data_IF_863941961933
#
_entry.id   IF_863941961933
#
_cell.length_a   1.000
_cell.length_b   1.000
_cell.length_c   1.000
_cell.angle_alpha   90.00
_cell.angle_beta   90.00
_cell.angle_gamma   90.00
#
_symmetry.space_group_name_H-M   'P 1'
#
loop_
_entity.id
_entity.type
_entity.pdbx_description
1 polymer ?
#
# COMPACT_ATOMS: atom_id res chain seq x y z
N UNK A 1 -42.24 67.25 26.91
CA UNK A 1 -40.90 66.49 26.03
C UNK A 1 -39.97 65.86 26.53
N UNK A 2 -40.19 64.40 27.21
CA UNK A 2 -39.26 63.56 28.17
C UNK A 2 -38.51 62.92 27.00
N UNK A 3 -36.91 63.32 27.33
CA UNK A 3 -36.10 62.39 26.95
C UNK A 3 -35.62 61.34 27.97
N UNK A 4 -35.45 59.98 27.41
CA UNK A 4 -34.80 58.93 28.07
C UNK A 4 -33.94 59.06 27.60
N UNK A 5 -32.76 58.64 28.85
CA UNK A 5 -31.79 58.31 28.99
C UNK A 5 -31.36 56.85 28.70
N UNK A 6 -30.86 56.48 27.53
CA UNK A 6 -30.18 55.08 27.34
C UNK A 6 -29.42 54.68 28.43
N UNK A 7 -28.68 53.97 29.26
CA UNK A 7 -27.45 53.47 29.60
C UNK A 7 -27.21 52.61 28.94
N UNK A 8 -26.75 52.39 28.02
CA UNK A 8 -25.12 51.39 27.14
C UNK A 8 -24.46 51.00 28.05
N UNK A 9 -24.32 49.70 28.95
CA UNK A 9 -23.84 48.71 29.37
C UNK A 9 -22.74 47.95 28.27
N UNK A 10 -21.22 48.59 28.27
CA UNK A 10 -20.35 48.36 27.71
C UNK A 10 -19.52 46.78 28.24
N UNK A 11 -19.84 46.04 27.67
CA UNK A 11 -19.55 44.64 27.87
C UNK A 11 -17.71 44.61 27.72
N UNK A 12 -16.97 44.70 28.68
CA UNK A 12 -15.55 44.71 28.67
C UNK A 12 -15.18 43.27 28.48
N UNK A 13 -15.28 42.67 26.91
CA UNK A 13 -14.64 41.19 27.35
C UNK A 13 -12.73 41.28 27.13
N UNK A 14 -12.49 41.20 28.90
CA UNK A 14 -11.23 40.62 28.46
C UNK A 14 -10.89 38.87 27.75
N UNK A 15 -9.81 39.30 26.88
CA UNK A 15 -9.81 38.32 25.80
C UNK A 15 -8.49 37.71 26.82
N UNK A 16 -8.62 36.66 27.40
CA UNK A 16 -7.41 36.04 27.73
C UNK A 16 -6.64 35.64 26.74
N UNK A 17 -5.54 35.82 26.12
CA UNK A 17 -5.10 35.16 25.20
C UNK A 17 -4.34 33.60 25.81
N UNK A 18 -4.88 32.66 25.64
CA UNK A 18 -4.15 30.88 25.93
C UNK A 18 -2.90 30.91 25.97
N UNK A 19 -1.90 30.92 26.69
CA UNK A 19 -0.64 30.88 25.85
C UNK A 19 -0.37 29.43 25.46
N UNK A 20 -0.02 29.18 23.81
CA UNK A 20 -0.01 28.32 22.99
C UNK A 20 1.09 27.36 23.76
N UNK A 21 0.89 26.20 24.46
CA UNK A 21 1.82 25.84 25.05
C UNK A 21 2.51 25.07 23.55
N UNK A 22 3.81 25.56 23.28
CA UNK A 22 5.13 24.83 22.36
C UNK A 22 5.01 23.48 23.55
N UNK A 23 4.80 22.27 22.30
CA UNK A 23 5.36 21.19 22.62
C UNK A 23 6.82 20.77 22.05
N UNK A 24 7.44 20.38 23.09
CA UNK A 24 8.61 19.90 23.15
C UNK A 24 8.72 18.54 22.35
N UNK A 25 9.41 19.16 21.12
CA UNK A 25 9.72 17.99 20.74
C UNK A 25 10.88 16.97 21.04
N UNK A 26 11.20 15.52 21.27
CA UNK A 26 12.01 14.65 21.60
C UNK A 26 12.64 14.08 20.46
N UNK A 27 13.99 14.54 20.14
CA UNK A 27 14.94 13.97 19.62
C UNK A 27 16.01 12.57 20.09
N UNK A 28 16.18 11.86 19.77
CA UNK A 28 16.64 10.43 19.60
C UNK A 28 17.86 10.68 18.83
N UNK A 29 19.10 10.78 19.00
CA UNK A 29 20.48 10.61 18.52
C UNK A 29 21.31 9.42 18.93
N UNK A 30 20.88 8.04 19.59
CA UNK A 30 21.24 7.18 20.29
C UNK A 30 20.35 5.95 20.27
N UNK A 31 20.92 4.90 20.31
CA UNK A 31 20.11 3.63 20.44
C UNK A 31 19.11 3.56 21.23
N UNK A 32 18.15 3.34 21.19
CA UNK A 32 16.68 3.64 22.18
C UNK A 32 15.68 2.76 22.35
N UNK A 33 15.41 1.88 23.72
CA UNK A 33 13.99 1.31 23.65
C UNK A 33 13.17 2.14 24.25
N UNK A 34 12.10 2.25 23.81
CA UNK A 34 10.59 3.35 23.90
C UNK A 34 9.51 2.25 24.67
N UNK A 35 9.28 2.02 25.97
CA UNK A 35 8.45 1.08 26.90
C UNK A 35 7.46 1.79 27.46
N UNK A 36 7.65 3.39 27.33
CA UNK A 36 6.43 4.46 27.87
C UNK A 36 6.04 5.05 27.30
N UNK A 37 4.78 6.19 27.49
CA UNK A 37 4.17 7.16 26.96
C UNK A 37 4.61 8.43 26.70
N UNK A 38 4.86 8.65 25.63
CA UNK A 38 5.41 9.47 24.86
C UNK A 38 4.01 10.65 24.18
N UNK A 39 3.40 11.79 24.25
CA UNK A 39 2.72 12.42 23.46
C UNK A 39 3.23 13.66 22.47
N UNK A 40 4.40 14.02 22.60
CA UNK A 40 5.06 14.79 22.03
C UNK A 40 5.54 14.01 20.55
N UNK A 41 5.93 14.56 19.49
CA UNK A 41 6.65 14.61 18.17
C UNK A 41 7.95 13.91 18.93
N UNK A 42 8.02 12.42 18.55
CA UNK A 42 9.53 12.08 18.37
C UNK A 42 10.15 11.90 17.13
N UNK A 43 11.62 12.39 16.96
CA UNK A 43 11.99 12.52 16.01
C UNK A 43 13.03 11.71 16.12
N UNK A 44 13.61 10.71 15.36
CA UNK A 44 15.03 10.28 15.33
C UNK A 44 15.69 10.33 14.68
N UNK A 45 17.02 10.95 14.47
CA UNK A 45 18.10 11.62 13.61
C UNK A 45 19.28 10.77 13.70
N UNK A 46 19.99 10.37 12.49
CA UNK A 46 21.81 10.45 12.89
C UNK A 46 22.30 10.50 14.21
N UNK A 47 22.42 9.64 14.81
CA UNK A 47 23.50 10.14 15.55
C UNK A 47 25.18 10.55 15.47
N UNK A 48 25.87 10.38 16.77
CA UNK A 48 27.38 9.48 16.56
C UNK A 48 27.80 8.41 15.85
N UNK A 49 27.56 7.66 16.05
CA UNK A 49 27.47 5.71 15.67
C UNK A 49 25.96 5.67 14.66
N UNK A 50 26.02 6.29 13.08
CA UNK A 50 24.62 5.77 12.57
C UNK A 50 24.63 4.25 12.35
N UNK A 51 23.83 3.50 12.14
CA UNK A 51 22.50 4.46 11.87
C UNK A 51 21.82 4.38 13.81
N UNK A 52 21.04 5.12 13.70
CA UNK A 52 20.54 5.34 15.14
C UNK A 52 19.26 4.78 14.99
N UNK A 53 19.09 3.62 16.29
CA UNK A 53 17.87 2.39 16.20
C UNK A 53 17.17 2.44 17.24
N UNK A 54 15.59 2.91 16.71
CA UNK A 54 14.94 2.66 18.50
C UNK A 54 13.68 1.98 17.80
N UNK A 55 13.74 0.94 18.73
CA UNK A 55 12.36 -0.34 19.35
C UNK A 55 11.17 0.65 19.62
N UNK A 56 10.33 0.59 19.88
CA UNK A 56 8.91 1.05 20.35
C UNK A 56 8.17 -0.32 20.52
N UNK A 57 8.79 -0.76 21.74
CA UNK A 57 8.29 -2.59 22.00
C UNK A 57 6.64 -2.02 22.69
N UNK A 58 6.15 -3.30 23.34
CA UNK A 58 5.26 -3.17 24.19
C UNK A 58 5.09 -2.43 25.73
N UNK A 59 4.19 -1.42 25.51
CA UNK A 59 3.78 -0.41 26.95
C UNK A 59 4.73 0.97 26.43
N UNK A 60 5.05 0.84 25.05
CA UNK A 60 5.30 1.63 24.42
C UNK A 60 4.45 2.57 23.63
N UNK A 61 3.91 4.11 24.03
CA UNK A 61 3.16 4.34 23.01
C UNK A 61 3.53 5.85 22.80
N UNK A 62 3.45 6.01 21.52
CA UNK A 62 3.81 7.48 20.99
C UNK A 62 2.71 8.09 19.98
N UNK A 63 2.45 9.45 20.24
CA UNK A 63 1.86 9.99 19.20
C UNK A 63 2.03 10.33 17.95
N UNK A 64 3.26 10.61 17.51
CA UNK A 64 3.59 10.97 16.48
C UNK A 64 5.79 10.76 16.63
N UNK A 65 5.86 9.61 15.01
CA UNK A 65 7.11 9.46 14.87
C UNK A 65 7.82 9.71 13.67
N UNK A 66 9.37 10.38 13.92
CA UNK A 66 9.79 10.88 12.10
C UNK A 66 11.36 9.99 12.70
N UNK A 67 11.84 9.50 11.63
CA UNK A 67 12.85 8.59 11.27
C UNK A 67 13.68 9.41 10.29
N UNK A 68 14.49 10.34 10.58
CA UNK A 68 15.29 10.60 9.32
C UNK A 68 16.61 10.20 9.73
N UNK A 69 17.23 10.70 8.24
CA UNK A 69 19.15 10.29 7.83
C UNK A 69 18.84 8.57 7.47
N UNK A 70 19.62 8.40 8.14
CA UNK A 70 20.09 6.78 7.85
C UNK A 70 18.98 5.94 9.23
N UNK A 71 18.43 6.28 9.60
CA UNK A 71 17.76 6.18 10.91
C UNK A 71 17.15 4.70 11.12
N UNK A 72 17.03 3.67 11.81
CA UNK A 72 16.24 2.58 11.88
C UNK A 72 14.90 2.41 12.91
N UNK A 73 13.80 2.38 12.81
CA UNK A 73 12.79 2.35 13.63
C UNK A 73 11.80 1.09 13.51
N UNK A 74 11.72 0.90 14.82
CA UNK A 74 10.95 -0.93 14.49
C UNK A 74 9.85 -0.35 15.69
N UNK A 75 8.65 -0.92 15.33
CA UNK A 75 7.67 -0.72 16.32
C UNK A 75 6.54 -2.31 16.61
N UNK A 76 7.53 -2.95 17.32
CA UNK A 76 7.68 -4.48 17.77
C UNK A 76 6.71 -4.41 19.17
N UNK A 77 5.62 -4.21 19.29
CA UNK A 77 4.42 -4.36 20.39
C UNK A 77 3.73 -3.24 20.75
N UNK A 78 4.79 -2.26 20.54
CA UNK A 78 4.51 -0.98 20.64
C UNK A 78 3.25 0.09 19.74
N UNK A 79 2.63 1.13 20.28
CA UNK A 79 1.62 1.69 19.60
C UNK A 79 1.94 2.95 18.87
N UNK A 80 1.68 3.74 17.47
CA UNK A 80 1.94 4.96 17.15
C UNK A 80 -0.06 5.23 17.63
N UNK A 81 0.04 6.38 17.12
CA UNK A 81 -1.22 6.85 17.63
C UNK A 81 -1.39 8.48 17.23
N UNK A 82 -1.98 9.06 16.43
CA UNK A 82 -2.00 10.20 15.93
C UNK A 82 -4.07 10.63 15.42
N UNK A 83 -4.21 11.60 16.13
CA UNK A 83 -6.01 12.25 16.48
C UNK A 83 -5.92 13.53 15.42
N UNK A 84 -4.36 13.62 15.04
CA UNK A 84 -4.05 15.09 14.25
C UNK A 84 -4.77 14.62 12.49
N UNK A 85 -5.80 16.07 12.15
CA UNK A 85 -5.92 15.66 10.58
C UNK A 85 -5.26 16.11 9.82
N UNK A 86 -3.68 16.72 9.96
CA UNK A 86 -2.61 17.04 9.34
C UNK A 86 -1.61 16.49 9.59
N UNK A 87 -1.07 15.37 9.84
CA UNK A 87 -0.48 14.83 9.66
C UNK A 87 -0.47 13.47 10.38
N UNK A 88 1.10 12.58 9.47
CA UNK A 88 0.62 11.03 10.05
C UNK A 88 1.25 10.82 11.01
N UNK A 89 0.78 9.17 11.63
CA UNK A 89 1.52 8.93 12.72
C UNK A 89 2.84 8.41 12.47
N UNK A 90 3.44 7.88 11.19
CA UNK A 90 5.06 7.75 10.98
C UNK A 90 5.09 8.30 9.44
N UNK A 91 6.77 9.21 10.17
CA UNK A 91 6.80 9.51 8.88
C UNK A 91 8.48 9.02 8.66
N UNK A 92 8.68 8.57 7.60
CA UNK A 92 10.51 8.06 7.16
C UNK A 92 10.73 9.39 6.35
N UNK A 93 11.88 9.78 6.36
CA UNK A 93 12.59 10.26 5.76
C UNK A 93 13.52 10.09 4.96
N UNK A 94 14.45 10.84 4.09
CA UNK A 94 15.91 10.77 3.85
C UNK A 94 15.93 9.16 2.88
N UNK A 95 16.95 7.79 3.80
CA UNK A 95 17.39 6.71 3.45
C UNK A 95 16.62 6.18 4.64
N UNK A 96 16.33 6.30 5.71
CA UNK A 96 15.31 5.92 7.02
C UNK A 96 14.96 4.13 6.92
N UNK A 97 14.73 3.79 7.89
CA UNK A 97 13.66 2.56 7.84
C UNK A 97 12.65 2.70 8.95
N UNK A 98 11.51 2.22 8.58
CA UNK A 98 10.63 1.90 9.55
C UNK A 98 10.36 0.43 9.43
N UNK A 99 10.34 -0.19 10.42
CA UNK A 99 10.05 -2.23 10.32
C UNK A 99 8.35 -1.99 11.59
N UNK A 100 7.37 -2.51 10.73
CA UNK A 100 5.89 -2.65 11.95
C UNK A 100 5.97 -4.46 11.29
N UNK A 101 6.03 -4.73 13.01
CA UNK A 101 5.80 -6.62 13.07
C UNK A 101 4.37 -6.84 13.89
N UNK A 102 4.40 -6.33 15.32
CA UNK A 102 3.70 -6.66 16.15
C UNK A 102 2.72 -5.92 16.81
N UNK A 103 3.23 -4.43 16.52
CA UNK A 103 2.54 -3.15 17.02
C UNK A 103 1.07 -2.79 16.32
N UNK A 104 0.90 -1.81 16.61
CA UNK A 104 0.20 -0.77 15.63
C UNK A 104 0.20 0.49 15.40
N UNK A 105 0.05 0.68 14.36
CA UNK A 105 -0.22 2.80 13.85
C UNK A 105 -1.80 2.65 14.10
N UNK A 106 -2.55 3.54 14.61
CA UNK A 106 -3.88 3.84 14.62
C UNK A 106 -4.25 5.42 14.61
N UNK A 107 -4.18 6.14 13.44
CA UNK A 107 -4.46 7.17 13.06
C UNK A 107 -5.65 7.66 12.47
N UNK A 108 -6.29 8.83 12.93
CA UNK A 108 -7.23 9.58 12.48
C UNK A 108 -7.06 10.25 10.78
N UNK A 109 -6.33 10.31 10.12
CA UNK A 109 -6.28 10.42 8.54
C UNK A 109 -5.10 9.61 8.16
N UNK A 110 -3.71 10.22 8.72
CA UNK A 110 -2.35 9.99 8.04
C UNK A 110 -2.10 8.75 8.37
N UNK A 111 -1.78 7.41 8.18
CA UNK A 111 -1.22 6.29 8.98
C UNK A 111 0.71 6.21 8.58
N UNK A 112 0.99 5.21 7.95
CA UNK A 112 2.88 5.94 7.74
C UNK A 112 3.05 6.26 6.24
N UNK A 113 3.77 7.28 6.07
CA UNK A 113 4.51 8.02 4.80
C UNK A 113 6.19 7.77 5.09
N UNK A 114 6.07 7.30 3.35
CA UNK A 114 7.87 6.57 3.03
C UNK A 114 8.39 7.82 2.33
N UNK A 115 9.16 8.89 2.43
CA UNK A 115 9.44 9.86 1.42
C UNK A 115 10.60 9.09 1.01
N UNK A 116 11.23 10.23 -0.02
CA UNK A 116 12.77 10.12 -0.79
C UNK A 116 13.56 8.83 -0.87
N UNK A 117 14.32 8.05 -0.27
CA UNK A 117 14.88 6.67 -0.97
C UNK A 117 14.60 5.64 0.75
N UNK A 118 13.75 6.39 1.60
CA UNK A 118 13.48 5.53 2.79
C UNK A 118 12.51 4.26 2.52
N UNK A 119 12.17 3.60 3.51
CA UNK A 119 11.98 1.94 3.35
C UNK A 119 11.00 1.44 4.81
N UNK A 120 9.80 1.36 4.29
CA UNK A 120 8.81 0.71 4.91
C UNK A 120 8.44 -0.68 4.88
N UNK A 121 9.00 -1.51 5.87
CA UNK A 121 8.28 -3.02 5.95
C UNK A 121 7.44 -3.08 7.21
N UNK A 122 6.24 -3.61 6.47
CA UNK A 122 5.19 -4.32 7.11
C UNK A 122 4.89 -5.68 7.49
N UNK A 123 5.57 -6.85 8.71
CA UNK A 123 5.55 -7.90 8.37
C UNK A 123 4.57 -8.74 9.30
N UNK A 124 3.57 -7.76 10.36
CA UNK A 124 2.62 -8.08 11.11
C UNK A 124 1.87 -7.02 11.85
N UNK A 125 1.54 -7.19 12.51
CA UNK A 125 0.80 -5.59 13.58
C UNK A 125 -0.42 -5.32 12.20
N UNK A 126 -0.87 -3.90 13.06
CA UNK A 126 -2.03 -3.05 12.43
C UNK A 126 -1.23 -1.81 11.82
N UNK A 127 -2.20 -1.65 10.84
CA UNK A 127 -2.15 0.31 10.31
C UNK A 127 -3.41 0.43 10.12
N UNK A 128 -3.96 1.12 11.09
CA UNK A 128 -5.53 1.51 10.64
C UNK A 128 -5.62 3.08 10.44
N UNK A 129 -6.29 3.39 8.84
CA UNK A 129 -6.70 4.69 9.39
C UNK A 129 -8.25 4.86 9.39
N UNK A 130 -8.90 5.99 9.56
CA UNK A 130 -10.05 6.61 9.51
C UNK A 130 -10.20 7.54 8.47
N UNK A 131 -9.84 8.04 7.73
CA UNK A 131 -10.12 9.28 6.63
C UNK A 131 -9.24 9.12 5.51
N UNK A 132 -7.93 9.18 5.97
CA UNK A 132 -7.30 9.15 4.66
C UNK A 132 -6.60 7.65 4.33
N UNK A 133 -5.58 7.51 3.85
CA UNK A 133 -4.50 6.81 3.18
C UNK A 133 -3.70 5.89 4.31
N UNK A 134 -3.54 4.51 4.65
CA UNK A 134 -2.75 4.15 5.67
C UNK A 134 -1.48 3.92 4.95
N UNK A 135 -1.03 3.47 4.02
CA UNK A 135 -0.25 3.96 3.51
C UNK A 135 0.65 4.78 2.41
N UNK A 136 1.43 5.62 2.28
CA UNK A 136 1.87 6.82 1.45
C UNK A 136 3.38 6.35 1.06
N UNK A 137 4.01 5.70 -0.21
CA UNK A 137 5.16 5.59 -0.80
C UNK A 137 5.65 6.83 -1.80
N UNK A 138 6.22 7.59 -1.24
CA UNK A 138 6.29 8.71 -2.40
C UNK A 138 8.03 8.98 -2.57
N UNK A 139 8.38 9.71 -3.64
CA UNK A 139 9.78 9.64 -4.36
C UNK A 139 9.93 8.52 -4.82
N UNK A 140 11.07 7.84 -4.17
CA UNK A 140 11.67 6.48 -4.46
C UNK A 140 12.32 5.76 -3.39
N UNK A 141 11.05 5.58 -2.27
CA UNK A 141 10.74 5.46 -1.48
C UNK A 141 10.62 3.62 -1.84
N UNK A 142 10.52 2.47 -0.84
CA UNK A 142 10.01 1.53 -1.01
C UNK A 142 9.30 1.00 0.27
N UNK A 143 8.16 0.66 -0.27
CA UNK A 143 7.47 -0.27 0.87
C UNK A 143 7.20 -1.86 0.21
N UNK A 144 7.75 -2.55 1.94
CA UNK A 144 7.07 -3.75 1.73
C UNK A 144 6.40 -4.39 2.73
N UNK A 145 5.08 -5.06 2.14
CA UNK A 145 4.20 -5.87 3.22
C UNK A 145 4.20 -7.08 2.72
N UNK A 146 4.51 -7.98 4.22
CA UNK A 146 4.52 -9.36 3.42
C UNK A 146 3.25 -9.72 5.05
N UNK A 147 2.71 -9.22 5.61
CA UNK A 147 1.97 -9.62 6.64
C UNK A 147 0.85 -8.69 7.37
N UNK A 148 0.38 -8.99 8.02
CA UNK A 148 -0.18 -7.66 9.29
C UNK A 148 -1.78 -7.37 8.73
N UNK A 149 -2.90 -6.38 9.04
CA UNK A 149 -3.72 -5.76 8.63
C UNK A 149 -3.71 -3.86 8.38
N UNK A 150 -3.98 -4.07 7.31
CA UNK A 150 -3.73 -2.84 6.76
C UNK A 150 -5.54 -2.05 6.55
N UNK A 151 -6.05 -1.58 7.08
CA UNK A 151 -7.32 -1.15 6.98
C UNK A 151 -7.31 0.63 7.08
N UNK A 152 -8.35 1.01 6.07
CA UNK A 152 -8.41 2.15 5.66
C UNK A 152 -10.53 2.51 5.67
N UNK A 153 -11.27 2.90 6.56
CA UNK A 153 -12.20 3.07 6.59
C UNK A 153 -13.29 4.30 5.58
N UNK A 154 -12.22 5.05 5.13
CA UNK A 154 -12.73 6.45 4.44
C UNK A 154 -11.89 6.12 2.95
N UNK A 155 -10.91 5.95 2.80
CA UNK A 155 -9.62 5.79 1.50
C UNK A 155 -9.21 4.64 1.52
N UNK A 156 -7.79 4.90 1.16
CA UNK A 156 -6.50 3.64 0.44
C UNK A 156 -6.15 2.86 1.55
N UNK A 157 -6.13 1.99 1.40
CA UNK A 157 -4.80 0.65 2.24
C UNK A 157 -3.28 1.51 1.61
N UNK A 158 -3.32 1.13 0.69
CA UNK A 158 -1.59 1.60 0.29
C UNK A 158 -1.46 2.84 -1.20
N UNK A 159 -1.30 3.66 -1.38
CA UNK A 159 -0.60 4.67 -2.34
C UNK A 159 0.87 4.70 -2.59
N UNK A 160 1.29 4.25 -4.36
CA UNK A 160 2.31 4.34 -4.34
C UNK A 160 2.52 5.70 -5.26
N UNK A 161 3.33 6.71 -5.44
CA UNK A 161 3.38 8.08 -5.92
C UNK A 161 4.91 8.50 -6.46
N UNK A 162 5.36 8.95 -7.64
CA UNK A 162 6.38 9.25 -8.59
C UNK A 162 6.92 8.24 -8.44
N UNK A 163 8.31 7.44 -8.07
CA UNK A 163 9.24 6.57 -8.64
C UNK A 163 9.28 5.22 -7.49
N UNK A 164 8.32 5.36 -6.64
CA UNK A 164 8.15 4.73 -5.43
C UNK A 164 7.64 3.03 -5.78
N UNK A 165 8.25 1.95 -4.95
CA UNK A 165 8.72 0.87 -5.47
C UNK A 165 7.02 0.43 -3.90
N UNK A 166 6.17 -0.60 -4.02
CA UNK A 166 5.36 -1.56 -3.51
C UNK A 166 5.84 -2.66 -3.54
N UNK A 167 6.27 -3.55 -2.42
CA UNK A 167 6.07 -5.14 -2.67
C UNK A 167 4.53 -6.20 -1.93
N UNK A 168 3.96 -6.55 -2.45
CA UNK A 168 2.77 -7.08 -1.61
C UNK A 168 3.17 -8.90 -2.00
N UNK A 169 3.22 -9.24 -0.65
CA UNK A 169 3.57 -10.62 -0.30
C UNK A 169 2.69 -11.28 0.98
N UNK A 170 1.88 -10.44 1.09
CA UNK A 170 0.37 -11.18 2.00
C UNK A 170 -0.07 -10.00 2.68
N UNK A 171 -0.74 -9.93 4.03
CA UNK A 171 -1.44 -9.39 4.62
C UNK A 171 -3.00 -9.18 4.37
N UNK A 172 -3.87 -8.53 4.70
CA UNK A 172 -5.09 -8.29 4.45
C UNK A 172 -5.48 -6.75 4.52
N UNK A 173 -6.33 -6.73 3.52
CA UNK A 173 -6.20 -5.27 2.80
C UNK A 173 -7.98 -4.97 3.59
N UNK A 174 -8.49 -4.34 4.28
CA UNK A 174 -9.62 -4.26 4.66
C UNK A 174 -9.66 -2.37 4.70
N UNK A 175 -10.47 -2.22 3.39
CA UNK A 175 -10.27 -1.17 2.91
C UNK A 175 -11.97 -0.11 2.29
N UNK A 176 -12.27 0.47 2.53
CA UNK A 176 -13.70 1.45 1.91
C UNK A 176 -13.69 1.45 0.55
N UNK A 177 -12.59 2.00 0.05
CA UNK A 177 -12.62 2.67 -1.49
C UNK A 177 -11.41 1.61 -2.16
N UNK A 178 -10.00 2.30 -2.37
CA UNK A 178 -9.01 1.15 -3.22
C UNK A 178 -8.25 0.40 -2.33
N UNK A 179 -7.42 -1.20 -2.71
CA UNK A 179 -6.82 -1.09 -1.81
C UNK A 179 -5.41 -1.08 -1.97
N UNK A 180 -5.26 -0.77 -3.02
CA UNK A 180 -3.88 -0.56 -3.40
C UNK A 180 -4.11 0.31 -4.93
N UNK A 181 -2.97 1.39 -4.79
CA UNK A 181 -2.99 2.48 -5.96
C UNK A 181 -1.95 2.26 -6.43
N UNK A 182 -1.27 2.23 -7.73
CA UNK A 182 -0.12 2.86 -7.91
C UNK A 182 -0.17 4.05 -8.80
N UNK A 183 0.07 5.33 -8.44
CA UNK A 183 0.26 6.35 -9.68
C UNK A 183 1.36 7.10 -10.01
N UNK A 184 1.34 8.24 -10.96
CA UNK A 184 2.49 8.67 -11.73
C UNK A 184 3.60 7.68 -12.59
N UNK A 185 4.63 7.19 -11.33
CA UNK A 185 5.56 6.71 -12.21
C UNK A 185 6.07 5.50 -11.65
N UNK A 186 5.08 4.84 -10.76
CA UNK A 186 5.39 3.93 -9.44
C UNK A 186 5.39 2.77 -10.24
N UNK A 187 5.76 1.64 -9.04
CA UNK A 187 5.87 0.25 -9.73
C UNK A 187 5.01 -0.14 -8.40
N UNK A 188 3.92 -1.23 -8.12
CA UNK A 188 3.40 -2.31 -7.42
C UNK A 188 3.58 -3.57 -8.25
N UNK A 189 4.34 -4.45 -6.99
CA UNK A 189 3.85 -5.69 -7.23
C UNK A 189 3.63 -6.85 -6.30
N UNK A 190 2.22 -7.12 -6.50
CA UNK A 190 1.32 -8.13 -5.83
C UNK A 190 1.50 -9.19 -5.84
N UNK A 191 1.98 -10.43 -4.83
CA UNK A 191 2.01 -11.74 -5.63
C UNK A 191 1.37 -12.59 -4.53
N UNK A 192 0.95 -11.90 -3.04
CA UNK A 192 -0.01 -12.70 -2.50
C UNK A 192 -1.02 -11.26 -1.76
N UNK A 193 -1.67 -11.46 -1.06
CA UNK A 193 -2.78 -11.26 0.37
C UNK A 193 -4.00 -11.32 0.12
N UNK A 194 -5.17 -10.58 0.76
CA UNK A 194 -6.46 -10.45 0.98
C UNK A 194 -6.99 -9.22 0.28
N UNK A 195 -7.58 -8.40 -0.76
CA UNK A 195 -7.70 -7.12 -1.06
C UNK A 195 -9.47 -7.20 -0.96
N UNK A 196 -10.30 -6.40 -0.12
CA UNK A 196 -11.40 -6.21 -0.48
C UNK A 196 -12.20 -5.37 -1.07
N UNK A 197 -11.59 -4.50 -1.95
CA UNK A 197 -11.55 -3.28 -3.28
C UNK A 197 -10.60 -3.57 -4.09
N UNK A 198 -10.56 -2.62 -5.02
CA UNK A 198 -9.85 -2.26 -5.95
C UNK A 198 -8.72 -2.16 -5.84
N UNK A 199 -7.92 -2.90 -7.19
CA UNK A 199 -6.22 -2.83 -6.96
C UNK A 199 -6.25 -1.98 -8.37
N UNK A 200 -5.47 -1.01 -8.80
CA UNK A 200 -5.01 -0.28 -9.83
C UNK A 200 -4.20 0.44 -9.79
N UNK A 201 -3.84 0.83 -11.29
CA UNK A 201 -2.68 1.91 -11.56
C UNK A 201 -2.80 3.19 -12.49
N UNK A 202 -2.64 3.79 -12.43
CA UNK A 202 -2.78 5.26 -12.97
C UNK A 202 -1.52 5.86 -13.45
N UNK A 203 -1.03 6.87 -13.89
CA UNK A 203 -0.52 7.48 -15.09
C UNK A 203 0.20 6.97 -15.75
N UNK A 204 1.52 6.90 -15.38
CA UNK A 204 2.36 5.73 -16.27
C UNK A 204 3.15 4.88 -15.54
N UNK A 205 2.12 4.75 -14.37
CA UNK A 205 2.79 3.64 -13.55
C UNK A 205 2.87 2.35 -13.84
N UNK A 206 3.32 0.83 -13.12
CA UNK A 206 2.81 -0.63 -13.59
C UNK A 206 2.81 -1.21 -12.16
N UNK A 207 1.78 -2.13 -12.59
CA UNK A 207 1.31 -3.10 -11.57
C UNK A 207 1.41 -4.01 -12.02
N UNK A 208 1.87 -5.25 -11.48
CA UNK A 208 2.28 -6.38 -11.60
C UNK A 208 1.45 -7.73 -10.69
N UNK A 209 0.19 -8.13 -10.94
CA UNK A 209 -0.42 -9.04 -10.44
C UNK A 209 0.02 -10.92 -10.61
N UNK A 210 0.31 -11.47 -9.67
CA UNK A 210 1.11 -12.52 -9.60
C UNK A 210 0.21 -13.42 -9.16
N UNK A 211 -0.48 -13.32 -7.58
CA UNK A 211 -1.07 -13.76 -7.05
C UNK A 211 -2.06 -13.03 -5.99
N UNK A 212 -2.27 -13.51 -4.88
CA UNK A 212 -3.45 -13.13 -4.36
C UNK A 212 -5.18 -13.72 -3.81
N UNK A 213 -5.88 -12.52 -3.51
CA UNK A 213 -7.38 -12.60 -3.56
C UNK A 213 -7.66 -11.28 -4.22
N UNK A 214 -8.21 -10.49 -5.21
CA UNK A 214 -8.22 -8.79 -5.32
C UNK A 214 -9.79 -9.28 -5.55
N UNK A 215 -10.48 -7.75 -5.46
CA UNK A 215 -11.70 -7.61 -5.55
C UNK A 215 -12.74 -7.39 -4.64
N UNK A 216 -13.73 -7.09 -4.77
CA UNK A 216 -15.10 -6.10 -3.78
C UNK A 216 -15.81 -7.86 -4.27
N UNK A 217 -16.52 -7.98 -2.62
CA UNK A 217 -17.15 -8.74 -2.46
C UNK A 217 -18.64 -8.60 -3.24
N UNK A 218 -19.36 -6.90 -3.45
CA UNK A 218 -19.91 -6.53 -4.40
C UNK A 218 -20.31 -6.96 -5.57
N UNK A 219 -20.54 -7.36 -6.27
CA UNK A 219 -21.42 -8.11 -8.16
C UNK A 219 -20.61 -6.84 -8.57
N UNK A 220 -21.10 -5.51 -8.55
CA UNK A 220 -20.78 -4.25 -8.97
C UNK A 220 -19.62 -3.91 -9.18
N UNK A 221 -18.73 -3.99 -7.97
CA UNK A 221 -17.34 -3.51 -7.29
C UNK A 221 -16.13 -4.15 -8.37
N UNK A 222 -15.17 -3.00 -8.58
CA UNK A 222 -14.11 -2.81 -9.32
C UNK A 222 -13.32 -3.92 -8.95
N UNK A 223 -12.12 -4.66 -9.53
CA UNK A 223 -11.46 -5.63 -8.81
C UNK A 223 -10.10 -4.67 -9.36
N UNK A 224 -9.39 -4.64 -11.06
CA UNK A 224 -8.59 -4.39 -11.41
C UNK A 224 -8.75 -3.23 -12.36
N UNK A 225 -7.95 -2.20 -12.39
CA UNK A 225 -8.15 -0.44 -12.80
C UNK A 225 -6.56 -0.29 -13.21
N UNK A 226 -6.61 -0.02 -14.69
CA UNK A 226 -5.91 0.80 -15.25
C UNK A 226 -6.28 2.26 -15.99
N UNK A 227 -5.81 3.42 -15.81
CA UNK A 227 -5.96 4.56 -15.97
C UNK A 227 -4.59 5.43 -16.55
N UNK A 228 -4.89 6.56 -17.27
CA UNK A 228 -3.62 7.06 -18.21
C UNK A 228 -2.94 6.06 -18.85
N UNK A 229 -1.67 6.07 -18.69
CA UNK A 229 -1.11 5.45 -19.64
C UNK A 229 -0.47 4.17 -18.98
N UNK A 230 -0.99 3.56 -17.83
CA UNK A 230 -0.75 2.83 -16.66
C UNK A 230 -0.43 1.26 -17.34
N UNK A 231 0.24 0.58 -17.36
CA UNK A 231 0.86 -0.70 -17.76
C UNK A 231 0.18 -1.67 -16.61
N UNK A 232 -0.93 -2.49 -16.44
CA UNK A 232 -1.52 -3.21 -15.60
C UNK A 232 -1.00 -4.85 -16.00
N UNK A 233 -0.12 -5.53 -15.66
CA UNK A 233 -0.15 -7.37 -15.82
C UNK A 233 -0.55 -8.16 -14.70
N UNK A 234 -1.35 -9.58 -15.59
CA UNK A 234 -2.34 -10.21 -14.62
C UNK A 234 -1.82 -11.24 -14.92
N UNK A 235 -1.07 -12.70 -14.11
CA UNK A 235 -0.44 -13.64 -14.08
C UNK A 235 -0.91 -14.76 -13.31
N UNK A 236 -1.62 -14.36 -12.50
CA UNK A 236 -2.42 -14.89 -11.36
C UNK A 236 -2.81 -14.63 -10.36
N UNK A 237 -3.32 -15.36 -9.09
CA UNK A 237 -4.70 -14.98 -8.10
C UNK A 237 -6.15 -15.27 -8.15
N UNK A 238 -6.95 -15.22 -7.66
CA UNK A 238 -8.31 -15.17 -7.81
C UNK A 238 -8.73 -13.82 -7.67
N UNK A 239 -9.74 -13.34 -8.81
CA UNK A 239 -9.74 -12.02 -8.83
C UNK A 239 -11.47 -12.11 -8.82
N UNK A 240 -12.03 -10.94 -8.37
CA UNK A 240 -13.72 -10.86 -8.45
C UNK A 240 -13.55 -8.93 -9.36
N UNK A 241 -15.08 -8.91 -9.09
CA UNK A 241 -15.53 -7.91 -9.75
C UNK A 241 -14.85 -7.31 -11.30
N UNK A 242 -14.64 -6.55 -11.96
CA UNK A 242 -14.75 -6.07 -13.03
C UNK A 242 -13.43 -5.39 -13.67
N UNK A 243 -12.89 -5.88 -14.82
CA UNK A 243 -11.63 -5.28 -15.27
C UNK A 243 -11.49 -4.47 -16.05
N UNK A 244 -10.55 -3.13 -15.99
CA UNK A 244 -11.12 -1.73 -16.50
C UNK A 244 -10.04 -1.11 -16.99
N UNK A 245 -9.58 -0.77 -18.65
CA UNK A 245 -9.16 -0.34 -18.93
C UNK A 245 -9.12 0.89 -19.42
N UNK A 246 -8.69 1.95 -19.07
CA UNK A 246 -9.05 3.51 -18.93
C UNK A 246 -8.05 4.30 -20.11
N UNK A 247 -8.84 5.71 -20.69
CA UNK A 247 -7.29 6.49 -21.35
C UNK A 247 -6.71 5.02 -22.75
N UNK A 248 -5.36 5.56 -22.33
CA UNK A 248 -4.42 4.76 -22.83
C UNK A 248 -3.71 3.98 -22.15
N UNK A 249 -4.43 3.48 -21.20
CA UNK A 249 -3.79 2.10 -20.21
C UNK A 249 -3.64 1.00 -21.24
N UNK A 250 -3.32 -0.06 -20.76
CA UNK A 250 -2.90 -1.38 -21.18
C UNK A 250 -3.23 -2.08 -20.11
N UNK A 251 -3.92 -3.43 -20.01
CA UNK A 251 -4.31 -4.43 -19.33
C UNK A 251 -3.78 -5.71 -19.80
N UNK A 252 -2.91 -6.18 -19.59
CA UNK A 252 -2.21 -7.20 -20.04
C UNK A 252 -2.64 -8.59 -19.16
N UNK A 253 -3.19 -9.41 -19.65
CA UNK A 253 -3.81 -11.16 -18.93
C UNK A 253 -2.97 -11.90 -19.71
N UNK A 254 -2.41 -12.77 -18.76
CA UNK A 254 -1.12 -13.71 -19.00
C UNK A 254 -1.77 -14.90 -18.07
N UNK A 255 -2.50 -15.84 -19.19
CA UNK A 255 -2.80 -16.79 -19.52
C UNK A 255 -3.06 -18.07 -20.18
N UNK A 256 -3.90 -18.93 -20.27
CA UNK A 256 -4.58 -20.40 -21.65
C UNK A 256 -5.97 -20.05 -21.23
N UNK A 257 -5.91 -20.11 -22.89
CA UNK A 257 -7.56 -20.63 -23.26
C UNK A 257 -8.15 -19.10 -23.06
N UNK A 258 -7.65 -18.26 -23.41
CA UNK A 258 -7.96 -16.39 -22.87
C UNK A 258 -8.95 -16.46 -24.12
N UNK A 259 -10.03 -15.40 -24.22
CA UNK A 259 -10.88 -15.64 -25.30
C UNK A 259 -11.77 -14.19 -24.32
N UNK A 260 -12.02 -13.35 -24.92
CA UNK A 260 -12.38 -12.20 -24.58
C UNK A 260 -13.89 -11.98 -25.84
N UNK A 261 -15.26 -11.98 -25.79
CA UNK A 261 -16.68 -12.52 -26.50
C UNK A 261 -17.49 -11.18 -25.26
N UNK A 262 -17.79 -10.18 -26.36
CA UNK A 262 -19.30 -9.41 -25.62
C UNK A 262 -18.84 -9.07 -24.42
N UNK A 263 -17.21 -8.25 -24.23
CA UNK A 263 -16.89 -7.86 -22.72
C UNK A 263 -16.63 -8.96 -21.95
N UNK A 264 -16.66 -10.17 -22.12
CA UNK A 264 -16.49 -11.14 -21.01
C UNK A 264 -15.08 -11.89 -21.49
N UNK A 265 -14.25 -11.50 -20.32
CA UNK A 265 -13.04 -12.84 -20.70
C UNK A 265 -13.34 -13.80 -20.06
N UNK A 266 -12.97 -14.65 -20.40
CA UNK A 266 -13.14 -16.15 -19.77
C UNK A 266 -11.28 -17.00 -20.49
N UNK A 267 -11.45 -18.10 -19.60
CA UNK A 267 -10.18 -18.77 -19.97
C UNK A 267 -9.73 -18.91 -18.40
N UNK A 268 -8.39 -19.19 -18.45
CA UNK A 268 -7.71 -19.46 -17.37
C UNK A 268 -6.37 -18.56 -17.14
N UNK A 269 -5.55 -18.17 -15.88
CA UNK A 269 -4.61 -17.45 -16.01
C UNK A 269 -3.31 -18.16 -15.45
N UNK A 270 -2.43 -17.79 -15.81
CA UNK A 270 -1.03 -19.09 -16.37
C UNK A 270 -0.96 -19.10 -15.03
N UNK A 271 -1.11 -18.99 -13.40
CA UNK A 271 -1.09 -20.20 -12.39
C UNK A 271 -2.37 -21.11 -12.60
N UNK A 272 -3.34 -21.00 -13.42
CA UNK A 272 -4.45 -21.78 -13.66
C UNK A 272 -5.69 -21.74 -12.90
N UNK A 273 -5.62 -20.10 -12.67
CA UNK A 273 -7.04 -19.87 -11.94
C UNK A 273 -7.90 -19.40 -13.22
N UNK A 274 -9.27 -19.75 -12.70
CA UNK A 274 -10.07 -19.90 -13.81
C UNK A 274 -10.92 -18.25 -13.88
N UNK A 275 -11.02 -17.88 -15.18
CA UNK A 275 -11.28 -16.23 -15.71
C UNK A 275 -12.88 -16.44 -15.82
N UNK A 276 -13.76 -15.63 -15.38
CA UNK A 276 -15.21 -14.99 -16.17
C UNK A 276 -15.92 -14.19 -15.49
N UNK A 277 -14.94 -13.03 -16.33
CA UNK A 277 -14.95 -11.24 -15.68
C UNK A 277 -15.42 -10.49 -16.50
N UNK A 278 -16.19 -9.52 -16.54
CA UNK A 278 -16.40 -8.52 -17.10
C UNK A 278 -14.81 -7.69 -17.24
N UNK A 279 -14.97 -7.21 -18.83
CA UNK A 279 -14.04 -6.39 -19.30
C UNK A 279 -14.19 -5.06 -20.06
N UNK A 280 -13.77 -4.09 -19.32
CA UNK A 280 -14.43 -2.78 -19.78
C UNK A 280 -13.29 -1.79 -20.51
N UNK A 281 -13.75 -1.79 -21.30
CA UNK A 281 -12.35 -0.76 -22.25
C UNK A 281 -13.23 0.77 -22.23
N UNK A 282 -12.95 1.68 -21.98
CA UNK A 282 -12.88 3.38 -21.60
C UNK A 282 -11.70 4.01 -22.49
N UNK A 283 -12.39 4.80 -23.18
CA UNK A 283 -11.60 6.00 -24.02
C UNK A 283 -10.32 5.67 -24.53
N UNK A 284 -10.33 4.44 -25.19
CA UNK A 284 -8.80 3.66 -25.90
C UNK A 284 -8.23 2.86 -25.03
N UNK A 285 -8.57 2.65 -23.93
CA UNK A 285 -7.91 1.37 -23.04
C UNK A 285 -7.93 0.08 -23.50
N UNK A 286 -6.91 -0.71 -23.58
CA UNK A 286 -6.55 -1.74 -24.11
C UNK A 286 -6.57 -3.24 -23.17
N UNK A 287 -7.28 -4.09 -23.70
CA UNK A 287 -6.81 -5.68 -23.26
C UNK A 287 -5.37 -6.03 -24.43
N UNK A 288 -4.54 -6.82 -23.61
CA UNK A 288 -3.75 -7.50 -24.36
C UNK A 288 -3.86 -9.29 -23.68
N UNK A 289 -4.18 -10.32 -24.64
CA UNK A 289 -4.53 -11.08 -23.88
C UNK A 289 -3.17 -12.09 -24.25
N UNK A 290 -2.14 -12.34 -23.75
CA UNK A 290 -1.39 -13.09 -24.05
C UNK A 290 -1.47 -14.65 -23.70
N UNK A 291 -2.07 -15.55 -24.27
CA UNK A 291 -2.17 -17.31 -24.41
C UNK A 291 -0.49 -17.42 -24.20
N UNK A 292 -0.10 -18.30 -23.01
CA UNK A 292 0.81 -19.53 -22.50
C UNK A 292 0.34 -20.80 -22.58
N UNK A 293 1.48 -21.58 -23.06
CA UNK A 293 1.01 -22.90 -23.08
C UNK A 293 0.79 -23.39 -21.72
N UNK A 294 -0.48 -24.17 -22.04
CA UNK A 294 -0.78 -24.90 -20.86
C UNK A 294 0.18 -25.61 -19.81
N UNK A 295 0.19 -25.41 -17.76
CA UNK A 295 1.26 -25.89 -17.36
C UNK A 295 1.26 -27.52 -17.82
N UNK A 296 0.07 -28.01 -18.07
CA UNK A 296 -0.19 -29.65 -18.83
C UNK A 296 1.01 -29.92 -19.73
N UNK A 297 0.80 -29.24 -20.61
CA UNK A 297 1.86 -29.68 -22.17
C UNK A 297 3.28 -29.43 -21.61
N UNK A 298 3.83 -28.12 -21.01
CA UNK A 298 5.25 -27.79 -21.01
C UNK A 298 5.61 -29.48 -20.42
N UNK A 299 5.15 -29.66 -18.96
CA UNK A 299 5.21 -30.75 -18.01
C UNK A 299 5.65 -32.58 -19.02
N UNK A 300 4.31 -32.34 -19.98
CA UNK A 300 4.43 -33.38 -21.14
C UNK A 300 5.83 -33.49 -21.66
N UNK A 301 5.65 -32.23 -22.42
CA UNK A 301 6.81 -31.58 -23.71
C UNK A 301 8.30 -32.25 -22.82
N UNK A 302 8.63 -31.62 -22.07
CA UNK A 302 9.93 -31.94 -20.74
C UNK A 302 9.96 -33.66 -20.93
N UNK A 303 8.70 -34.28 -19.99
CA UNK A 303 8.94 -35.64 -20.09
C UNK A 303 9.68 -36.21 -21.26
N UNK A 304 8.75 -36.42 -22.31
CA UNK A 304 9.21 -36.31 -23.97
C UNK A 304 10.65 -36.23 -24.31
N UNK A 305 10.89 -34.95 -24.02
CA UNK A 305 12.72 -34.90 -24.34
C UNK A 305 13.79 -35.71 -23.58
N UNK A 306 13.17 -35.43 -22.13
CA UNK A 306 14.06 -36.44 -21.21
C UNK A 306 13.88 -38.10 -21.95
N UNK A 307 12.62 -38.56 -22.17
CA UNK A 307 12.55 -39.70 -23.07
C UNK A 307 13.46 -40.09 -24.31
N UNK A 308 13.06 -39.41 -24.67
CA UNK A 308 14.36 -39.12 -26.18
C UNK A 308 15.74 -39.11 -25.57
N UNK A 309 16.35 -38.33 -24.38
CA UNK A 309 17.31 -38.12 -24.53
C UNK A 309 18.13 -39.65 -23.95
N UNK A 310 17.40 -40.26 -22.74
CA UNK A 310 17.34 -40.81 -22.79
C UNK A 310 17.62 -42.50 -23.37
N UNK A 311 16.88 -42.37 -24.10
CA UNK A 311 16.87 -43.47 -25.40
C UNK A 311 17.81 -42.91 -26.30
N UNK A 312 18.49 -42.21 -26.46
CA UNK A 312 19.59 -41.94 -27.83
C UNK A 312 20.73 -42.30 -26.93
N UNK A 313 21.24 -42.16 -25.52
CA UNK A 313 21.95 -42.48 -24.60
C UNK A 313 22.74 -43.77 -24.86
N UNK A 314 22.08 -44.67 -24.66
CA UNK A 314 21.61 -45.91 -25.06
C UNK A 314 21.92 -46.43 -26.33
N UNK A 315 21.83 -45.54 -26.98
CA UNK A 315 22.33 -46.34 -28.92
C UNK A 315 23.14 -45.97 -28.99
N UNK A 316 24.19 -45.23 -28.72
CA UNK A 316 26.04 -44.77 -28.64
C UNK A 316 26.06 -46.09 -28.16
N UNK A 317 27.17 -47.41 -29.29
CA UNK A 317 28.23 -48.13 -28.62
C UNK A 317 29.30 -47.79 -28.56
#
# INVERSE_FOLDING_TARGET
MRRLAAFVTAVVGIAVAVPEVATSDVVIDQDTTIDYSEDSLVRVIDGVDPPTRVDVVAGGTLRYLQAEDSSVVSVDGGLVSNSSLDTPGITALGSSTVNVSLGGVDCEEHGIHAFDTSTVNVTGGTVEVIEHIAIVAFGHSEVNVTGGLIRSRDSQGIAARDFSIVNVSGGIFDTDNESVLAEDSSTVSISAGEFNQLVGASGTSVLNVTGGTIGSLEPSGQGIYAEGSAMVNVSGGSLRGELIAAGSSTLTIIGYDLDLTDEWLTGRLADGTPLAHQAVTIDGGQFVLQNVPEPSVIVLALTGILAAGLTWRRRRP
#
